data_IF_723683465043
#
_entry.id   IF_723683465043
#
_cell.length_a   1.000
_cell.length_b   1.000
_cell.length_c   1.000
_cell.angle_alpha   90.00
_cell.angle_beta   90.00
_cell.angle_gamma   90.00
#
_symmetry.space_group_name_H-M   'P 1'
#
loop_
_entity.id
_entity.type
_entity.pdbx_description
1 polymer ?
#
# COMPACT_ATOMS: atom_id res chain seq x y z
N UNK A 1 -50.46 5.29 33.45
CA UNK A 1 -51.58 6.51 32.90
C UNK A 1 -51.59 7.32 33.28
N UNK A 2 -50.28 8.35 34.09
CA UNK A 2 -50.43 9.48 35.03
C UNK A 2 -49.58 9.89 34.20
N UNK A 3 -49.05 9.82 32.88
CA UNK A 3 -47.72 10.80 32.39
C UNK A 3 -47.85 11.01 30.59
N UNK A 4 -48.97 11.59 30.50
CA UNK A 4 -49.71 11.90 29.43
C UNK A 4 -49.94 13.35 29.44
N UNK A 5 -49.66 13.78 30.35
CA UNK A 5 -50.32 15.39 30.84
C UNK A 5 -49.42 16.35 30.73
N UNK A 6 -48.85 16.10 31.01
CA UNK A 6 -47.03 17.28 30.53
C UNK A 6 -46.52 16.98 29.57
N UNK A 7 -46.66 18.33 28.71
CA UNK A 7 -46.32 18.65 26.81
C UNK A 7 -44.51 18.92 27.35
N UNK A 8 -43.76 18.22 27.70
CA UNK A 8 -42.57 17.99 27.91
C UNK A 8 -41.93 17.60 26.81
N UNK A 9 -41.17 18.55 25.69
CA UNK A 9 -40.53 17.49 24.97
C UNK A 9 -39.35 16.98 25.86
N UNK A 10 -38.79 15.32 24.92
CA UNK A 10 -37.59 14.84 25.81
C UNK A 10 -36.75 15.73 25.92
N UNK A 11 -36.04 16.13 27.33
CA UNK A 11 -35.16 16.78 27.23
C UNK A 11 -33.90 15.87 26.51
N UNK A 12 -33.09 16.49 25.41
CA UNK A 12 -31.77 15.81 25.34
C UNK A 12 -31.35 15.43 26.46
N UNK A 13 -30.92 14.31 26.81
CA UNK A 13 -30.25 14.15 28.08
C UNK A 13 -28.59 14.00 27.14
N UNK A 14 -27.67 14.69 27.77
CA UNK A 14 -26.39 14.65 27.74
C UNK A 14 -26.08 13.09 26.78
N UNK A 15 -25.18 13.04 26.01
CA UNK A 15 -24.57 11.55 25.74
C UNK A 15 -23.84 11.16 27.20
N UNK A 16 -24.53 9.84 27.63
CA UNK A 16 -24.02 9.27 28.24
C UNK A 16 -22.22 9.67 28.12
N UNK A 17 -21.65 10.24 29.05
CA UNK A 17 -20.10 10.41 28.95
C UNK A 17 -19.42 9.18 28.70
N UNK A 18 -18.36 8.91 27.29
CA UNK A 18 -17.87 7.55 26.96
C UNK A 18 -17.11 7.76 28.28
N UNK A 19 -16.71 5.99 28.41
CA UNK A 19 -16.17 5.52 29.55
C UNK A 19 -14.64 6.33 28.90
N UNK A 20 -13.80 6.50 30.00
CA UNK A 20 -12.44 7.19 30.15
C UNK A 20 -11.37 6.36 29.19
N UNK A 21 -11.47 4.95 28.99
CA UNK A 21 -10.52 4.59 28.22
C UNK A 21 -10.63 4.64 26.43
N UNK A 22 -12.39 4.84 26.18
CA UNK A 22 -12.25 5.15 24.57
C UNK A 22 -11.49 6.58 24.23
N UNK A 23 -10.84 6.01 23.33
CA UNK A 23 -10.56 7.42 22.41
C UNK A 23 -11.58 8.14 22.42
N UNK A 24 -11.31 9.44 22.45
CA UNK A 24 -12.79 10.22 21.94
C UNK A 24 -12.76 10.37 20.45
N UNK A 25 -13.71 10.18 20.30
CA UNK A 25 -13.81 9.95 18.57
C UNK A 25 -14.49 11.75 18.50
N UNK A 26 -13.35 11.90 17.51
CA UNK A 26 -13.17 13.61 17.19
C UNK A 26 -14.54 13.94 16.52
N UNK A 27 -15.21 15.00 17.64
CA UNK A 27 -16.90 15.09 16.62
C UNK A 27 -16.76 16.15 15.87
N UNK A 28 -15.31 16.97 15.52
CA UNK A 28 -15.32 17.48 13.74
C UNK A 28 -14.63 16.60 13.35
N UNK A 29 -14.44 17.02 11.82
CA UNK A 29 -13.53 16.90 10.77
C UNK A 29 -12.17 17.41 11.36
N UNK A 30 -11.00 17.04 10.87
CA UNK A 30 -9.84 18.13 11.07
C UNK A 30 -10.06 19.34 10.45
N UNK A 31 -9.74 20.77 10.93
CA UNK A 31 -9.94 21.83 10.10
C UNK A 31 -8.49 21.79 9.02
N UNK A 32 -7.51 21.37 9.62
CA UNK A 32 -6.24 22.28 9.36
C UNK A 32 -5.81 21.61 7.63
N UNK A 33 -4.96 22.41 6.79
CA UNK A 33 -4.43 22.78 5.80
C UNK A 33 -3.64 20.87 5.50
N UNK A 34 -3.98 20.21 4.60
CA UNK A 34 -3.42 18.85 3.77
C UNK A 34 -2.12 19.24 3.97
N UNK A 35 -1.16 18.57 4.41
CA UNK A 35 0.50 19.01 3.92
C UNK A 35 0.38 18.75 2.32
N UNK A 36 1.14 19.55 1.87
CA UNK A 36 1.24 19.69 0.55
C UNK A 36 2.43 18.59 -0.21
N UNK A 37 1.91 18.04 -1.26
CA UNK A 37 2.75 16.78 -1.60
C UNK A 37 3.40 17.19 -2.90
N UNK A 38 4.96 17.91 -3.07
CA UNK A 38 5.33 17.88 -4.35
C UNK A 38 4.92 17.28 -5.29
N UNK A 39 4.51 17.67 -6.40
CA UNK A 39 3.98 17.17 -7.90
C UNK A 39 5.14 16.61 -8.56
N UNK A 40 5.11 15.20 -8.51
CA UNK A 40 6.06 14.60 -9.40
C UNK A 40 7.02 13.86 -8.50
N UNK A 41 6.68 12.76 -7.50
CA UNK A 41 7.39 12.38 -6.70
C UNK A 41 8.09 11.30 -7.50
N UNK A 42 9.91 11.03 -7.43
CA UNK A 42 10.51 10.23 -7.76
C UNK A 42 10.16 8.81 -7.57
N UNK A 43 10.00 8.16 -8.68
CA UNK A 43 9.68 6.30 -8.44
C UNK A 43 10.47 5.18 -7.39
N UNK A 44 11.51 6.36 -6.88
CA UNK A 44 12.16 6.14 -6.22
C UNK A 44 11.78 5.97 -5.02
N UNK A 45 10.58 6.64 -4.37
CA UNK A 45 9.97 6.69 -3.58
C UNK A 45 8.83 5.01 -3.17
N UNK A 46 8.74 4.62 -4.26
CA UNK A 46 7.90 3.49 -4.58
C UNK A 46 8.63 2.44 -4.00
N UNK A 47 10.43 2.43 -4.10
CA UNK A 47 10.89 1.50 -3.40
C UNK A 47 11.02 0.95 -2.27
N UNK A 48 10.47 2.30 -1.37
CA UNK A 48 9.60 1.94 0.04
C UNK A 48 8.32 0.98 0.46
N UNK A 49 7.97 1.01 -0.61
CA UNK A 49 6.43 0.08 -0.52
C UNK A 49 7.14 -1.06 -0.31
N UNK A 50 6.16 -1.93 1.09
CA UNK A 50 6.87 -3.16 1.13
C UNK A 50 6.13 -4.50 0.30
N UNK A 51 5.23 -3.95 -0.19
CA UNK A 51 4.64 -4.91 -1.49
C UNK A 51 5.71 -5.20 -2.89
N UNK A 52 6.45 -3.67 -3.00
CA UNK A 52 7.27 -3.84 -4.01
C UNK A 52 8.48 -4.65 -3.77
N UNK A 53 9.08 -4.23 -2.91
CA UNK A 53 10.32 -5.16 -1.62
C UNK A 53 10.10 -6.84 -2.01
N UNK A 54 8.95 -7.23 -1.33
CA UNK A 54 8.54 -8.57 -0.97
C UNK A 54 8.48 -8.89 -2.49
N UNK A 55 7.77 -8.53 -3.52
CA UNK A 55 8.28 -8.98 -4.88
C UNK A 55 9.73 -8.97 -5.38
N UNK A 56 10.40 -7.71 -5.48
CA UNK A 56 11.69 -8.22 -5.70
C UNK A 56 12.35 -8.91 -4.68
N UNK A 57 12.70 -8.99 -3.22
CA UNK A 57 13.10 -10.56 -2.45
C UNK A 57 12.74 -11.49 -3.00
N UNK A 58 11.30 -11.71 -3.91
CA UNK A 58 11.13 -12.97 -4.38
C UNK A 58 11.56 -13.23 -5.67
N UNK A 59 11.69 -12.36 -6.30
CA UNK A 59 12.75 -12.13 -7.49
C UNK A 59 13.85 -12.82 -7.46
N UNK A 60 14.63 -12.32 -6.93
CA UNK A 60 16.27 -12.42 -5.86
C UNK A 60 16.10 -14.05 -5.37
N UNK A 61 15.07 -14.67 -4.45
CA UNK A 61 14.94 -15.86 -4.07
C UNK A 61 14.81 -16.94 -5.54
N UNK A 62 14.18 -16.55 -6.67
CA UNK A 62 14.06 -17.55 -7.90
C UNK A 62 15.93 -17.38 -8.39
N UNK A 63 16.30 -16.44 -8.99
CA UNK A 63 17.26 -16.62 -8.85
C UNK A 63 18.40 -16.98 -8.27
N UNK A 64 18.69 -17.38 -6.88
CA UNK A 64 18.78 -17.99 -6.12
C UNK A 64 19.07 -19.64 -6.33
N UNK A 65 17.64 -19.81 -6.25
CA UNK A 65 16.84 -21.55 -6.29
C UNK A 65 17.38 -21.78 -7.56
N UNK A 66 17.39 -20.71 -9.05
CA UNK A 66 18.05 -21.38 -9.84
C UNK A 66 20.07 -21.57 -9.94
N UNK A 67 20.45 -20.99 -8.96
CA UNK A 67 22.15 -21.57 -8.70
C UNK A 67 22.47 -22.73 -8.09
N UNK A 68 21.48 -22.72 -7.15
CA UNK A 68 21.66 -23.63 -6.24
C UNK A 68 20.67 -24.99 -6.98
N UNK A 69 19.89 -25.13 -7.77
CA UNK A 69 19.55 -26.10 -9.01
C UNK A 69 20.78 -26.39 -9.82
N UNK A 70 21.34 -25.46 -10.24
CA UNK A 70 22.54 -25.44 -10.82
C UNK A 70 23.63 -26.38 -10.34
N UNK A 71 23.98 -25.97 -9.22
CA UNK A 71 24.97 -26.66 -8.28
C UNK A 71 25.14 -28.37 -7.79
N UNK A 72 23.92 -28.28 -7.56
CA UNK A 72 23.03 -29.71 -7.13
C UNK A 72 23.77 -30.54 -8.28
N UNK A 73 24.05 -30.56 -9.44
CA UNK A 73 24.34 -31.56 -10.79
C UNK A 73 25.95 -31.27 -10.38
N UNK A 74 26.54 -30.59 -9.51
CA UNK A 74 28.32 -30.65 -9.73
C UNK A 74 27.92 -31.54 -8.41
N UNK A 75 29.85 -32.36 -8.15
CA UNK A 75 29.72 -33.56 -7.32
C UNK A 75 29.94 -32.70 -5.76
N UNK A 76 28.93 -32.97 -4.71
CA UNK A 76 29.17 -32.65 -3.89
C UNK A 76 30.59 -32.90 -3.07
N UNK A 77 31.37 -31.89 -2.55
CA UNK A 77 32.74 -32.01 -2.07
C UNK A 77 32.54 -31.69 -0.30
N UNK A 78 32.72 -33.11 0.22
CA UNK A 78 32.56 -33.02 1.75
C UNK A 78 33.85 -33.14 2.73
N UNK A 79 34.17 -32.22 3.29
CA UNK A 79 35.24 -32.04 4.19
C UNK A 79 35.00 -32.75 5.57
N UNK A 80 34.71 -34.13 5.81
CA UNK A 80 34.69 -34.51 6.87
C UNK A 80 36.21 -34.57 7.44
N UNK A 81 36.79 -34.10 8.55
CA UNK A 81 37.92 -33.84 9.05
C UNK A 81 37.71 -34.28 10.41
N UNK A 82 38.02 -35.95 10.53
CA UNK A 82 38.11 -36.00 11.95
C UNK A 82 39.64 -36.25 11.78
N UNK A 83 40.38 -35.84 13.11
CA UNK A 83 41.91 -35.50 12.98
C UNK A 83 42.23 -36.86 13.01
N UNK A 84 41.77 -38.21 12.64
CA UNK A 84 42.95 -39.24 12.46
C UNK A 84 42.50 -39.85 11.33
N UNK A 85 41.04 -40.19 10.41
CA UNK A 85 40.80 -40.69 9.53
C UNK A 85 41.09 -40.14 7.74
N UNK A 86 40.85 -38.32 7.65
CA UNK A 86 41.31 -37.16 6.87
C UNK A 86 42.43 -38.14 6.24
N UNK A 87 43.72 -38.10 6.72
CA UNK A 87 45.17 -38.67 6.05
C UNK A 87 45.11 -39.74 5.47
N UNK A 88 44.04 -40.64 5.61
CA UNK A 88 44.23 -41.95 5.10
C UNK A 88 43.15 -41.81 3.89
N UNK A 89 42.14 -41.52 4.32
CA UNK A 89 40.90 -41.03 2.72
C UNK A 89 41.67 -40.26 1.74
N UNK A 90 42.92 -38.89 1.83
CA UNK A 90 43.58 -38.22 0.81
C UNK A 90 44.26 -38.92 0.19
N UNK A 91 45.42 -40.09 1.12
CA UNK A 91 45.98 -40.62 0.75
C UNK A 91 45.75 -41.53 -0.74
N UNK A 92 44.65 -42.25 -0.33
CA UNK A 92 43.89 -43.56 -1.15
C UNK A 92 43.18 -42.82 -2.70
N UNK A 93 42.82 -41.34 -2.04
CA UNK A 93 42.05 -40.90 -3.44
C UNK A 93 42.80 -40.32 -4.66
N UNK A 94 44.03 -39.43 -3.91
CA UNK A 94 45.46 -39.44 -4.44
C UNK A 94 46.34 -40.47 -5.00
N UNK A 95 46.48 -41.66 -4.43
CA UNK A 95 47.39 -42.98 -5.05
C UNK A 95 45.94 -43.66 -6.01
N UNK A 96 44.46 -43.69 -5.74
CA UNK A 96 43.71 -44.51 -6.80
C UNK A 96 42.45 -43.38 -7.61
N UNK A 97 42.68 -42.34 -7.71
CA UNK A 97 41.84 -41.45 -7.95
C UNK A 97 40.85 -41.78 -8.60
N UNK A 98 40.95 -43.03 -9.75
CA UNK A 98 39.48 -43.95 -10.51
C UNK A 98 38.73 -45.10 -9.88
N UNK A 99 39.90 -45.56 -8.61
CA UNK A 99 38.85 -46.63 -7.43
C UNK A 99 38.10 -45.72 -6.30
N UNK A 100 38.70 -44.34 -6.30
CA UNK A 100 38.06 -43.82 -4.93
C UNK A 100 36.56 -42.95 -5.52
N UNK A 101 36.53 -43.06 -6.97
CA UNK A 101 35.66 -42.13 -7.54
C UNK A 101 33.90 -43.21 -8.27
N UNK A 102 34.58 -44.61 -7.84
CA UNK A 102 33.49 -45.75 -8.33
C UNK A 102 32.95 -46.00 -6.71
N UNK A 103 33.01 -45.76 -5.80
CA UNK A 103 32.41 -46.16 -4.43
C UNK A 103 31.24 -45.08 -3.69
N UNK A 104 31.56 -44.26 -4.13
CA UNK A 104 30.22 -43.12 -2.74
C UNK A 104 29.99 -41.91 -4.42
N UNK A 105 30.25 -41.86 -5.41
CA UNK A 105 29.73 -40.49 -6.28
C UNK A 105 28.60 -41.01 -7.06
N UNK A 106 27.46 -40.72 -6.40
CA UNK A 106 26.10 -40.22 -7.27
C UNK A 106 26.50 -39.85 -8.37
N UNK A 107 26.67 -40.13 -9.91
CA UNK A 107 27.04 -39.15 -10.78
C UNK A 107 25.87 -38.50 -11.49
N UNK A 108 25.21 -37.00 -11.05
CA UNK A 108 24.08 -36.55 -11.18
C UNK A 108 24.24 -36.01 -12.22
N UNK A 109 25.15 -35.71 -12.92
CA UNK A 109 25.19 -35.24 -14.78
C UNK A 109 24.60 -36.60 -15.35
N UNK A 110 24.90 -37.80 -15.40
CA UNK A 110 23.97 -38.70 -16.50
C UNK A 110 22.83 -38.64 -16.17
N UNK A 111 21.77 -37.42 -15.42
CA UNK A 111 20.07 -37.49 -15.49
C UNK A 111 20.21 -36.07 -16.32
N UNK A 112 21.01 -35.91 -17.30
CA UNK A 112 20.75 -34.94 -18.51
C UNK A 112 19.24 -34.50 -19.01
N UNK A 113 18.58 -35.31 -18.85
CA UNK A 113 16.72 -35.04 -18.98
C UNK A 113 16.43 -34.19 -17.68
N UNK A 114 16.97 -34.97 -16.36
CA UNK A 114 16.23 -34.13 -15.12
C UNK A 114 17.09 -32.93 -15.14
N UNK A 115 18.17 -32.63 -15.89
CA UNK A 115 18.97 -30.83 -16.03
C UNK A 115 18.19 -30.28 -16.24
N UNK A 116 17.92 -30.33 -17.72
CA UNK A 116 17.27 -29.67 -18.43
C UNK A 116 15.78 -29.17 -18.40
N UNK A 117 15.46 -29.92 -17.65
CA UNK A 117 14.13 -30.04 -17.13
C UNK A 117 13.88 -28.84 -16.04
N UNK A 118 14.81 -29.33 -14.73
CA UNK A 118 14.93 -28.10 -13.96
C UNK A 118 15.27 -26.66 -14.59
N UNK A 119 16.00 -26.55 -14.96
CA UNK A 119 16.83 -25.60 -15.48
C UNK A 119 15.91 -24.76 -16.26
N UNK A 120 15.30 -25.42 -17.18
CA UNK A 120 13.65 -24.76 -17.82
C UNK A 120 12.63 -24.21 -16.94
N UNK A 121 12.38 -24.96 -16.00
CA UNK A 121 11.52 -24.96 -14.41
C UNK A 121 12.41 -23.42 -14.10
N UNK A 122 13.26 -23.40 -13.55
CA UNK A 122 13.80 -22.30 -12.99
C UNK A 122 13.81 -21.01 -13.67
N UNK A 123 14.04 -21.19 -15.25
CA UNK A 123 14.35 -20.05 -16.54
C UNK A 123 12.42 -19.20 -16.58
N UNK A 124 11.70 -20.33 -16.06
CA UNK A 124 10.57 -20.43 -16.74
C UNK A 124 9.94 -19.71 -14.75
N UNK A 125 10.14 -19.86 -13.72
CA UNK A 125 9.90 -19.44 -12.42
C UNK A 125 10.32 -17.74 -12.32
N UNK A 126 11.82 -17.85 -12.80
CA UNK A 126 12.49 -16.11 -12.75
C UNK A 126 11.79 -14.88 -13.85
N UNK A 127 11.27 -15.63 -14.49
CA UNK A 127 10.27 -14.85 -16.11
C UNK A 127 9.29 -15.04 -15.44
N UNK A 128 7.85 -15.57 -14.57
CA UNK A 128 6.69 -15.00 -14.04
C UNK A 128 7.33 -14.37 -12.91
N UNK A 129 8.79 -14.55 -11.96
CA UNK A 129 8.89 -13.73 -10.92
C UNK A 129 8.99 -12.28 -11.19
N UNK A 130 9.77 -12.25 -12.58
CA UNK A 130 9.73 -10.72 -13.26
C UNK A 130 8.64 -10.24 -13.56
N UNK A 131 7.78 -10.85 -14.00
CA UNK A 131 6.83 -10.28 -14.47
C UNK A 131 5.65 -9.94 -13.65
N UNK A 132 5.46 -10.68 -12.46
CA UNK A 132 4.76 -10.29 -10.95
C UNK A 132 5.48 -8.95 -10.60
N UNK A 133 6.71 -8.77 -10.34
CA UNK A 133 7.42 -7.74 -9.99
C UNK A 133 7.19 -6.47 -10.79
N UNK A 134 7.34 -6.53 -11.77
CA UNK A 134 6.56 -5.80 -13.37
C UNK A 134 5.57 -5.03 -12.83
N UNK A 135 4.31 -5.44 -12.54
CA UNK A 135 3.22 -5.94 -12.32
C UNK A 135 2.74 -5.47 -11.23
N UNK A 136 3.62 -5.69 -9.88
CA UNK A 136 3.33 -4.65 -8.26
C UNK A 136 3.75 -3.55 -8.64
N UNK A 137 4.84 -3.08 -9.69
CA UNK A 137 5.47 -1.87 -9.42
C UNK A 137 4.58 -0.66 -10.12
N UNK A 138 4.04 -1.15 -11.30
CA UNK A 138 3.29 -0.98 -12.17
C UNK A 138 2.20 -0.49 -11.93
N UNK A 139 1.49 -1.23 -10.81
CA UNK A 139 0.24 -1.62 -9.81
C UNK A 139 0.26 -0.03 -8.98
N UNK A 140 1.35 0.27 -8.17
CA UNK A 140 1.92 0.77 -7.35
C UNK A 140 1.97 2.41 -7.50
N UNK A 141 2.31 2.48 -9.14
CA UNK A 141 2.33 3.65 -9.99
C UNK A 141 1.14 4.54 -9.65
N UNK A 142 0.12 3.63 -10.64
CA UNK A 142 -1.35 3.72 -10.93
C UNK A 142 -1.93 3.60 -9.38
N UNK A 143 -1.59 3.82 -8.00
CA UNK A 143 -2.15 3.94 -7.37
C UNK A 143 -2.13 5.20 -6.95
N UNK A 144 -0.81 5.95 -6.64
CA UNK A 144 -0.42 6.96 -6.59
C UNK A 144 -1.07 8.10 -7.61
N UNK A 145 -0.86 7.51 -8.72
CA UNK A 145 -1.85 8.72 -10.24
C UNK A 145 -3.39 8.75 -9.49
N UNK A 146 -3.35 7.49 -9.02
CA UNK A 146 -4.97 7.83 -9.19
C UNK A 146 -5.46 8.58 -7.91
N UNK A 147 -4.21 8.57 -6.34
CA UNK A 147 -4.78 9.43 -5.64
C UNK A 147 -4.70 10.84 -5.76
N UNK A 148 -3.79 11.12 -6.91
CA UNK A 148 -3.12 12.42 -6.74
C UNK A 148 -4.38 13.18 -7.86
N UNK A 149 -4.75 12.10 -8.44
CA UNK A 149 -5.66 12.80 -9.84
C UNK A 149 -6.79 13.23 -8.22
N UNK A 150 -7.15 12.44 -7.21
CA UNK A 150 -8.16 12.40 -6.63
C UNK A 150 -8.37 13.58 -5.94
N UNK A 151 -7.14 13.83 -5.59
CA UNK A 151 -6.61 14.97 -5.01
C UNK A 151 -6.93 16.34 -5.32
N UNK A 152 -6.81 16.51 -6.96
CA UNK A 152 -7.49 17.51 -7.36
C UNK A 152 -8.71 17.79 -7.94
N UNK A 153 -9.32 16.63 -8.27
CA UNK A 153 -10.49 16.50 -8.47
C UNK A 153 -11.89 16.52 -7.31
N UNK A 154 -11.52 16.09 -6.04
CA UNK A 154 -12.07 16.66 -4.71
C UNK A 154 -11.42 18.11 -4.38
N UNK A 155 -10.54 18.89 -4.97
CA UNK A 155 -10.37 20.26 -4.11
C UNK A 155 -11.01 21.19 -5.27
N UNK A 156 -11.32 20.81 -6.08
CA UNK A 156 -12.04 21.70 -7.44
C UNK A 156 -13.80 21.35 -7.10
N UNK A 157 -14.30 20.06 -6.80
CA UNK A 157 -15.41 19.57 -6.29
C UNK A 157 -15.43 20.49 -5.00
N UNK A 158 -14.81 20.92 -3.91
CA UNK A 158 -14.84 21.38 -2.97
C UNK A 158 -15.29 22.99 -3.10
N UNK A 159 -14.43 23.68 -4.04
CA UNK A 159 -15.21 25.04 -4.62
C UNK A 159 -16.50 25.25 -5.40
N UNK A 160 -16.94 24.43 -5.62
CA UNK A 160 -18.22 24.18 -5.98
C UNK A 160 -19.23 23.71 -5.11
N UNK A 161 -18.95 23.56 -4.11
CA UNK A 161 -19.68 22.51 -2.87
C UNK A 161 -19.97 23.65 -2.16
N UNK A 162 -18.75 24.70 -1.95
CA UNK A 162 -18.54 26.11 -1.02
C UNK A 162 -19.41 27.36 -2.19
N UNK A 163 -19.69 27.24 -3.43
CA UNK A 163 -20.41 28.12 -3.88
C UNK A 163 -21.89 28.15 -3.97
N UNK A 164 -22.17 26.60 -3.85
CA UNK A 164 -23.56 25.85 -3.64
C UNK A 164 -24.10 26.58 -1.66
N UNK A 165 -22.86 25.87 -1.16
CA UNK A 165 -23.68 26.50 -0.04
C UNK A 165 -23.89 28.11 0.62
N UNK A 166 -22.99 28.96 -0.44
CA UNK A 166 -23.30 30.05 -0.28
C UNK A 166 -24.49 30.84 -0.86
N UNK A 167 -24.58 30.06 -1.78
CA UNK A 167 -26.02 30.81 -2.35
C UNK A 167 -27.41 29.81 -1.82
N UNK A 168 -27.35 28.65 -1.16
CA UNK A 168 -28.38 28.09 -0.21
C UNK A 168 -28.73 28.83 0.93
N UNK A 169 -27.53 29.57 1.80
CA UNK A 169 -27.65 30.57 2.36
C UNK A 169 -28.37 32.16 2.39
N UNK A 170 -27.80 32.60 1.01
CA UNK A 170 -28.78 33.44 0.49
C UNK A 170 -30.35 33.36 0.41
N UNK A 171 -30.83 32.34 -0.32
CA UNK A 171 -31.66 32.23 -0.27
C UNK A 171 -32.56 31.39 0.45
N UNK A 172 -31.52 31.17 1.96
CA UNK A 172 -32.84 30.91 2.95
C UNK A 172 -32.62 32.61 3.64
N UNK A 173 -31.71 33.33 3.97
CA UNK A 173 -32.05 34.79 4.18
C UNK A 173 -33.10 35.34 3.71
N UNK A 174 -33.21 35.56 2.43
CA UNK A 174 -34.65 35.96 1.77
C UNK A 174 -35.60 35.23 1.83
N UNK A 175 -35.63 33.80 1.91
CA UNK A 175 -37.19 33.34 2.57
C UNK A 175 -37.60 33.58 3.89
N UNK A 176 -36.48 33.89 4.90
CA UNK A 176 -36.46 34.02 6.01
C UNK A 176 -36.96 35.56 6.13
N UNK A 177 -36.43 36.71 5.40
CA UNK A 177 -37.04 37.73 5.39
C UNK A 177 -38.67 38.18 4.47
N UNK A 178 -38.68 37.32 3.84
CA UNK A 178 -39.81 37.48 3.02
C UNK A 178 -41.13 36.58 3.96
N UNK A 179 -40.72 35.51 4.83
CA UNK A 179 -41.47 34.54 5.70
C UNK A 179 -42.00 35.80 7.46
N UNK A 180 -40.91 36.42 7.27
CA UNK A 180 -40.70 37.73 8.66
C UNK A 180 -42.27 38.69 8.43
N UNK A 181 -42.32 39.22 6.95
CA UNK A 181 -43.02 40.08 6.51
C UNK A 181 -44.20 39.81 5.56
N UNK A 182 -44.68 38.23 6.16
CA UNK A 182 -45.58 38.09 6.16
C UNK A 182 -46.07 37.22 4.30
N UNK A 183 -45.50 37.64 3.53
CA UNK A 183 -44.79 37.51 2.15
C UNK A 183 -44.62 35.82 1.35
N UNK A 184 -44.65 35.27 2.19
CA UNK A 184 -44.48 33.40 2.20
C UNK A 184 -45.14 33.27 3.07
N UNK A 185 -45.42 31.74 2.81
CA UNK A 185 -45.36 30.41 4.03
C UNK A 185 -44.65 30.35 4.68
N UNK A 186 -44.58 29.39 5.77
CA UNK A 186 -43.13 29.16 7.21
C UNK A 186 -42.93 27.71 6.24
N UNK A 187 -43.61 26.75 5.43
CA UNK A 187 -43.25 26.03 4.84
C UNK A 187 -41.46 26.29 3.97
N UNK A 188 -41.96 27.33 2.96
CA UNK A 188 -40.74 27.96 1.89
C UNK A 188 -39.42 28.17 2.60
N UNK A 189 -39.19 28.63 3.43
CA UNK A 189 -38.53 29.25 4.63
C UNK A 189 -37.45 27.80 5.19
N UNK A 190 -38.79 26.71 5.78
CA UNK A 190 -38.46 25.48 5.90
C UNK A 190 -37.27 24.53 5.14
N UNK A 191 -38.34 24.79 3.54
CA UNK A 191 -37.45 24.04 2.50
C UNK A 191 -36.32 24.82 2.41
N UNK A 192 -36.53 26.48 2.49
CA UNK A 192 -35.12 26.91 2.41
C UNK A 192 -33.93 26.39 3.41
N UNK A 193 -34.50 26.30 4.69
CA UNK A 193 -33.36 25.72 5.43
C UNK A 193 -32.79 23.95 5.42
N UNK A 194 -33.62 23.22 5.05
CA UNK A 194 -33.12 22.02 4.64
C UNK A 194 -32.53 21.87 3.12
N UNK A 195 -32.05 23.00 2.08
CA UNK A 195 -31.81 22.99 1.28
C UNK A 195 -30.05 23.19 1.69
N UNK A 196 -30.21 24.74 2.47
CA UNK A 196 -28.52 24.70 2.96
C UNK A 196 -28.02 23.74 4.00
N UNK A 197 -29.12 22.78 4.71
CA UNK A 197 -28.17 21.97 5.63
C UNK A 197 -28.01 20.71 4.59
N UNK A 198 -28.77 20.39 3.49
CA UNK A 198 -27.85 19.33 2.48
C UNK A 198 -26.41 19.91 1.88
N UNK A 199 -26.34 21.03 1.82
CA UNK A 199 -25.26 21.85 1.14
C UNK A 199 -24.34 21.81 2.12
N UNK A 200 -24.21 22.02 3.68
CA UNK A 200 -23.27 21.85 4.33
C UNK A 200 -23.21 20.27 4.60
N UNK A 201 -24.27 19.42 4.31
CA UNK A 201 -23.19 17.63 4.57
C UNK A 201 -22.51 17.77 3.32
N UNK A 202 -23.00 17.99 2.72
CA UNK A 202 -22.39 17.40 0.93
C UNK A 202 -20.66 18.35 1.23
N UNK A 203 -20.53 19.62 1.42
CA UNK A 203 -19.38 19.94 1.66
C UNK A 203 -18.51 18.84 2.77
N UNK A 204 -18.80 18.86 4.18
CA UNK A 204 -18.55 18.03 5.36
C UNK A 204 -18.04 16.37 4.50
N UNK A 205 -18.57 15.82 3.43
CA UNK A 205 -18.40 14.92 3.31
C UNK A 205 -17.52 14.69 2.13
N UNK A 206 -17.49 15.76 1.20
CA UNK A 206 -16.08 16.10 0.15
C UNK A 206 -14.71 16.25 1.13
N UNK A 207 -14.92 16.67 2.60
CA UNK A 207 -13.85 17.56 3.23
C UNK A 207 -13.73 15.67 4.08
N UNK A 208 -14.55 14.88 4.56
CA UNK A 208 -14.32 13.74 4.52
C UNK A 208 -13.73 12.94 3.49
N UNK A 209 -14.04 13.02 1.98
CA UNK A 209 -13.29 12.34 1.06
C UNK A 209 -11.64 12.86 0.76
N UNK A 210 -11.49 13.94 1.47
CA UNK A 210 -9.95 14.61 1.32
C UNK A 210 -9.21 14.21 2.22
N UNK A 211 -9.29 13.50 2.98
CA UNK A 211 -9.08 13.27 4.06
C UNK A 211 -8.57 12.00 4.02
N UNK A 212 -9.38 11.14 3.55
CA UNK A 212 -9.48 9.63 3.12
C UNK A 212 -8.74 9.58 2.35
N UNK A 213 -8.52 10.09 1.04
CA UNK A 213 -7.69 10.51 -0.07
C UNK A 213 -5.90 10.46 0.56
N UNK A 214 -5.91 11.84 1.49
CA UNK A 214 -4.86 11.66 1.78
C UNK A 214 -4.29 10.77 2.50
N UNK A 215 -5.27 10.00 3.35
CA UNK A 215 -4.62 8.32 4.14
C UNK A 215 -4.07 7.48 2.81
N UNK A 216 -4.81 7.37 1.57
CA UNK A 216 -4.50 6.33 0.73
C UNK A 216 -3.19 6.89 0.23
N UNK A 217 -2.92 8.08 -0.10
CA UNK A 217 -1.64 8.69 -0.85
C UNK A 217 -0.76 8.34 0.39
N UNK A 218 -0.77 8.87 1.45
CA UNK A 218 0.35 8.52 2.67
C UNK A 218 0.40 6.40 2.49
N UNK A 219 -0.17 5.88 2.80
CA UNK A 219 -0.18 4.32 2.06
C UNK A 219 0.07 4.29 0.98
N UNK A 220 -0.19 4.38 -0.35
CA UNK A 220 0.62 4.42 -1.43
C UNK A 220 1.77 4.37 -2.00
N UNK A 221 2.57 5.91 -0.97
CA UNK A 221 3.93 6.43 -1.20
C UNK A 221 4.93 5.42 -0.03
N UNK A 222 3.85 4.64 0.63
CA UNK A 222 5.18 3.45 1.95
C UNK A 222 5.33 4.20 3.07
N UNK A 223 4.39 5.00 3.30
CA UNK A 223 4.77 5.58 4.38
C UNK A 223 5.33 7.08 4.05
N UNK A 224 5.97 8.21 5.26
CA UNK A 224 6.15 9.39 5.10
C UNK A 224 7.07 9.93 4.05
N UNK A 225 6.41 10.62 3.55
CA UNK A 225 6.83 11.08 2.35
C UNK A 225 7.86 11.96 2.71
N UNK A 226 8.54 12.79 3.80
CA UNK A 226 9.25 13.60 4.34
C UNK A 226 10.29 12.71 4.82
N UNK A 227 10.42 11.74 4.80
CA UNK A 227 11.82 10.77 5.34
C UNK A 227 12.53 10.81 3.98
N UNK A 228 13.85 10.66 4.54
CA UNK A 228 15.02 10.37 3.03
C UNK A 228 14.56 9.01 2.60
N UNK A 229 15.06 9.10 1.27
CA UNK A 229 14.87 7.77 0.69
C UNK A 229 16.07 6.71 1.04
N UNK A 230 15.44 5.54 1.40
CA UNK A 230 16.34 4.51 1.66
C UNK A 230 17.77 4.59 0.68
N UNK A 231 18.98 4.82 0.44
CA UNK A 231 20.16 4.78 -0.51
C UNK A 231 20.04 3.59 -1.67
N UNK A 232 19.41 3.00 -2.74
CA UNK A 232 19.51 2.28 -3.43
C UNK A 232 21.41 2.34 -3.42
N UNK A 233 21.60 1.13 -3.02
CA UNK A 233 23.10 0.46 -3.00
C UNK A 233 23.49 0.64 -4.75
N UNK A 234 24.17 1.26 -5.17
CA UNK A 234 24.95 1.23 -6.33
C UNK A 234 25.05 -0.30 -6.66
N UNK A 235 23.99 -0.45 -7.51
CA UNK A 235 23.77 -1.95 -8.21
C UNK A 235 25.57 -2.36 -8.67
N UNK A 236 26.28 -3.08 -7.89
CA UNK A 236 27.82 -3.47 -8.58
C UNK A 236 27.68 -3.62 -10.13
N UNK A 237 28.39 -3.11 -11.11
CA UNK A 237 28.81 -3.24 -12.43
C UNK A 237 29.15 -4.06 -13.39
N UNK A 238 29.32 -5.31 -12.45
CA UNK A 238 29.78 -6.48 -12.70
C UNK A 238 29.24 -7.59 -14.27
N UNK A 239 28.02 -7.16 -14.18
CA UNK A 239 27.02 -7.31 -15.63
C UNK A 239 27.37 -6.74 -16.62
N UNK A 240 28.32 -5.85 -16.84
CA UNK A 240 28.68 -4.77 -17.70
C UNK A 240 30.05 -5.33 -18.75
N UNK A 241 29.51 -6.66 -18.71
CA UNK A 241 30.79 -7.24 -20.71
C UNK A 241 29.79 -7.95 -21.13
N UNK A 242 30.81 -7.41 -22.51
CA UNK A 242 30.30 -7.77 -24.09
C UNK A 242 29.32 -9.12 -24.32
#
# INVERSE_FOLDING_TARGET
ALALLLHEPPASAPPAAAPPWLPQEPQTLPQHALPDIPAGLPAQVLARRPDVQAAEQRLRATLADGDAARASYYPAISLTGSLNSASRSLGDVLANPIGALGASLALPFLRQQEMRLSNAAAHANYEAATLQWQKTLLTALQEVENALSRRTQLAEQRRWLEEQLDAARQAETLNETRYRVGATALKTWLDAQEARRSAELALAANQLSQLENQLTLYKALGGDALLPAPQVPDVPSFMQRP
#
